data_IF_753956300103
#
_entry.id   IF_753956300103
#
_cell.length_a   1.000
_cell.length_b   1.000
_cell.length_c   1.000
_cell.angle_alpha   90.00
_cell.angle_beta   90.00
_cell.angle_gamma   90.00
#
_symmetry.space_group_name_H-M   'P 1'
#
loop_
_entity.id
_entity.type
_entity.pdbx_description
1 polymer ?
#
# COMPACT_ATOMS: atom_id res chain seq x y z
N UNK A 1 -17.31 27.53 -33.56
CA UNK A 1 -17.04 26.56 -32.74
C UNK A 1 -15.05 26.36 -32.43
N UNK A 2 -15.05 26.20 -31.23
CA UNK A 2 -14.09 25.96 -30.91
C UNK A 2 -13.53 24.98 -30.63
N UNK A 3 -12.37 24.90 -31.67
CA UNK A 3 -11.70 23.58 -32.08
C UNK A 3 -11.57 22.39 -30.65
N UNK A 4 -12.14 21.38 -30.74
CA UNK A 4 -11.52 20.59 -30.01
C UNK A 4 -10.33 20.59 -29.50
N UNK A 5 -9.61 21.34 -28.33
CA UNK A 5 -8.16 20.99 -28.12
C UNK A 5 -7.97 19.91 -27.39
N UNK A 6 -6.75 19.40 -27.83
CA UNK A 6 -6.17 18.59 -27.42
C UNK A 6 -5.52 18.75 -26.02
N UNK A 7 -5.84 17.95 -25.36
CA UNK A 7 -5.08 18.16 -23.80
C UNK A 7 -4.48 17.33 -23.44
N UNK A 8 -3.12 17.04 -22.73
CA UNK A 8 -2.31 16.24 -22.58
C UNK A 8 -1.95 16.71 -21.28
N UNK A 9 -1.70 15.27 -20.41
CA UNK A 9 -1.16 15.36 -18.94
C UNK A 9 -0.20 15.08 -18.93
N UNK A 10 0.62 14.87 -17.71
CA UNK A 10 1.96 14.33 -17.30
C UNK A 10 2.38 13.24 -17.47
N UNK A 11 1.47 12.14 -17.29
CA UNK A 11 1.51 11.06 -17.63
C UNK A 11 0.90 10.79 -19.41
N UNK A 12 0.77 11.39 -20.69
CA UNK A 12 1.07 11.71 -21.60
C UNK A 12 2.26 11.80 -22.11
N UNK A 13 3.47 12.08 -21.20
CA UNK A 13 4.73 13.11 -21.95
C UNK A 13 5.57 11.83 -21.42
N UNK A 14 6.42 11.67 -22.37
CA UNK A 14 7.57 10.65 -22.27
C UNK A 14 6.78 8.92 -22.21
N UNK A 15 5.77 8.77 -22.44
CA UNK A 15 4.68 7.40 -22.54
C UNK A 15 5.35 6.31 -23.14
N UNK A 16 5.70 7.08 -24.47
CA UNK A 16 6.90 6.31 -25.61
C UNK A 16 8.31 6.68 -25.76
N UNK A 17 9.01 5.79 -25.86
CA UNK A 17 10.80 6.28 -26.45
C UNK A 17 11.01 7.28 -27.58
N UNK A 18 11.41 8.29 -26.91
CA UNK A 18 12.09 9.16 -27.85
C UNK A 18 13.53 9.28 -28.11
N UNK A 19 14.07 8.80 -29.21
CA UNK A 19 15.68 8.84 -29.06
C UNK A 19 15.77 7.76 -28.14
N UNK A 20 17.15 8.69 -27.25
CA UNK A 20 17.89 7.75 -26.64
C UNK A 20 17.30 8.44 -24.59
N UNK A 21 16.09 8.72 -25.14
CA UNK A 21 15.51 9.64 -23.55
C UNK A 21 14.93 7.90 -22.97
N UNK A 22 14.60 7.87 -21.83
CA UNK A 22 13.70 7.01 -20.64
C UNK A 22 12.72 7.52 -21.01
N UNK A 23 11.70 6.70 -20.67
CA UNK A 23 10.75 6.92 -21.03
C UNK A 23 9.19 5.73 -19.71
N UNK A 24 8.43 5.94 -19.44
CA UNK A 24 7.57 5.43 -18.73
C UNK A 24 6.02 5.23 -19.24
N UNK A 25 5.52 4.22 -19.58
CA UNK A 25 4.63 3.73 -20.30
C UNK A 25 2.96 4.35 -19.83
N UNK A 26 3.24 3.63 -18.24
CA UNK A 26 2.17 3.83 -17.43
C UNK A 26 2.16 4.97 -17.02
N UNK A 27 3.03 5.97 -16.61
CA UNK A 27 2.99 7.01 -15.90
C UNK A 27 3.67 8.06 -16.56
N UNK A 28 4.46 8.50 -17.55
CA UNK A 28 5.03 8.96 -18.28
C UNK A 28 5.93 9.77 -17.55
N UNK A 29 5.41 11.26 -17.18
CA UNK A 29 6.40 12.12 -16.09
C UNK A 29 5.89 12.11 -14.97
N UNK A 30 4.39 11.21 -14.38
CA UNK A 30 3.91 11.26 -13.28
C UNK A 30 5.04 10.57 -11.95
N UNK A 31 5.14 10.85 -11.21
CA UNK A 31 6.11 10.54 -10.29
C UNK A 31 7.60 10.53 -10.46
N UNK A 32 8.38 11.33 -11.00
CA UNK A 32 9.36 11.59 -11.62
C UNK A 32 10.06 12.93 -10.89
N UNK A 33 11.03 12.73 -10.67
CA UNK A 33 12.19 13.79 -9.34
C UNK A 33 13.05 14.20 -10.02
N UNK A 34 13.29 14.99 -9.82
CA UNK A 34 15.03 15.74 -10.11
C UNK A 34 15.82 15.30 -9.47
N UNK A 35 16.48 14.81 -10.76
CA UNK A 35 17.95 14.24 -10.90
C UNK A 35 18.92 14.89 -10.76
N UNK A 36 18.82 15.73 -11.50
CA UNK A 36 19.96 17.28 -11.79
C UNK A 36 19.39 18.17 -12.17
N UNK A 37 19.87 19.20 -13.01
CA UNK A 37 19.52 20.23 -13.97
C UNK A 37 18.85 19.77 -15.17
N UNK A 38 19.29 18.80 -15.44
CA UNK A 38 18.99 18.66 -16.84
C UNK A 38 18.40 17.25 -16.99
N UNK A 39 18.30 16.52 -15.76
CA UNK A 39 17.64 14.73 -15.69
C UNK A 39 16.65 14.80 -14.71
N UNK A 40 15.97 13.88 -14.78
CA UNK A 40 14.70 13.77 -14.06
C UNK A 40 14.88 12.01 -13.84
N UNK A 41 14.73 11.61 -12.91
CA UNK A 41 14.65 10.14 -12.37
C UNK A 41 13.00 10.06 -12.47
N UNK A 42 13.01 8.95 -14.02
CA UNK A 42 11.56 8.52 -14.06
C UNK A 42 11.10 7.56 -12.84
N UNK A 43 9.74 7.69 -13.02
CA UNK A 43 9.07 6.23 -11.80
C UNK A 43 9.21 5.58 -12.09
N UNK A 44 9.40 3.95 -11.16
CA UNK A 44 9.74 3.04 -11.50
C UNK A 44 8.84 1.95 -12.68
N UNK A 45 9.69 1.38 -13.34
CA UNK A 45 8.80 0.15 -13.93
C UNK A 45 8.95 -1.48 -13.88
N UNK A 46 10.20 -1.60 -13.64
CA UNK A 46 11.17 -3.12 -13.36
C UNK A 46 10.74 -3.71 -12.10
N UNK A 47 9.39 -2.48 -11.23
CA UNK A 47 9.94 -3.09 -9.70
C UNK A 47 9.40 -4.66 -9.67
N UNK A 48 8.70 -5.32 -10.31
CA UNK A 48 8.11 -6.47 -10.35
C UNK A 48 9.17 -7.55 -10.32
N UNK A 49 10.63 -7.31 -10.97
CA UNK A 49 11.62 -9.00 -11.10
C UNK A 49 12.54 -8.70 -9.82
N UNK A 50 12.42 -7.53 -9.32
CA UNK A 50 13.29 -6.58 -8.04
C UNK A 50 12.67 -7.40 -7.22
N UNK A 51 11.38 -7.23 -6.79
CA UNK A 51 10.62 -8.37 -5.50
C UNK A 51 10.23 -9.78 -5.25
N UNK A 52 10.23 -10.18 -6.72
CA UNK A 52 10.39 -11.60 -6.84
C UNK A 52 11.93 -12.36 -6.43
N UNK A 53 12.91 -11.35 -7.29
CA UNK A 53 14.55 -12.00 -6.68
C UNK A 53 14.71 -11.61 -5.04
N UNK A 54 14.15 -10.78 -4.34
CA UNK A 54 14.48 -10.79 -3.07
C UNK A 54 13.45 -11.75 -2.84
N UNK A 55 12.61 -11.90 -3.08
CA UNK A 55 11.68 -12.97 -1.91
C UNK A 55 12.56 -14.43 -2.28
N UNK A 56 12.72 -14.15 -3.13
CA UNK A 56 13.32 -15.52 -3.69
C UNK A 56 14.91 -15.78 -3.18
N UNK A 57 15.25 -14.97 -2.90
CA UNK A 57 16.81 -14.82 -2.14
C UNK A 57 16.92 -14.85 -0.75
N UNK A 58 15.58 -14.51 -0.50
CA UNK A 58 15.05 -14.79 1.19
C UNK A 58 15.24 -15.93 1.80
N UNK A 59 14.11 -16.89 0.93
CA UNK A 59 13.96 -17.87 0.87
C UNK A 59 15.12 -18.89 0.20
N UNK A 60 15.70 -18.90 -0.70
CA UNK A 60 17.05 -19.47 -0.62
C UNK A 60 18.19 -19.45 0.84
N UNK A 61 18.28 -18.33 1.32
CA UNK A 61 19.52 -18.01 2.30
C UNK A 61 18.75 -18.09 3.58
N UNK A 62 17.69 -18.49 3.87
CA UNK A 62 17.11 -18.26 5.12
C UNK A 62 15.65 -19.37 5.36
N UNK A 63 15.33 -19.75 4.94
CA UNK A 63 13.84 -20.78 4.55
C UNK A 63 12.90 -20.40 4.84
N UNK A 64 12.86 -18.74 4.99
CA UNK A 64 11.43 -17.87 4.92
C UNK A 64 10.89 -17.65 3.70
N UNK A 65 9.68 -17.66 3.63
CA UNK A 65 8.69 -16.68 2.92
C UNK A 65 8.79 -15.54 3.51
N UNK A 66 9.03 -14.44 2.65
CA UNK A 66 8.99 -13.12 2.80
C UNK A 66 8.22 -12.20 1.98
N UNK A 67 7.21 -11.48 2.14
CA UNK A 67 6.34 -10.82 0.78
C UNK A 67 7.25 -9.54 1.01
N UNK A 68 7.31 -9.02 -0.14
CA UNK A 68 8.15 -7.89 -0.75
C UNK A 68 7.57 -6.79 -1.51
N UNK A 69 7.54 -5.36 -1.16
CA UNK A 69 7.29 -4.67 -1.34
C UNK A 69 8.39 -3.36 -2.14
N UNK A 70 8.25 -2.74 -3.41
CA UNK A 70 8.87 -1.47 -3.13
C UNK A 70 7.51 -0.08 -2.98
N UNK A 71 8.06 0.62 -2.07
CA UNK A 71 6.86 1.71 -1.59
C UNK A 71 7.26 3.32 -1.87
N UNK A 72 6.25 4.09 -2.45
CA UNK A 72 6.49 5.31 -2.64
C UNK A 72 6.17 6.52 -1.59
N UNK A 73 6.28 7.44 -1.88
CA UNK A 73 5.46 8.66 -0.68
C UNK A 73 4.47 8.27 -1.36
N UNK A 74 3.85 7.85 0.21
CA UNK A 74 2.22 7.66 0.58
C UNK A 74 1.47 9.50 0.27
N UNK A 75 0.74 9.13 0.15
CA UNK A 75 -0.80 9.98 -0.23
C UNK A 75 -0.94 10.58 0.79
N UNK A 76 -0.19 11.70 2.04
CA UNK A 76 -0.19 12.36 2.88
C UNK A 76 -0.27 13.84 3.00
N UNK A 77 -1.39 14.21 3.15
CA UNK A 77 -1.61 15.80 3.39
C UNK A 77 -1.27 16.25 4.43
N UNK A 78 -0.07 16.57 4.66
CA UNK A 78 0.73 17.42 5.52
C UNK A 78 -0.56 18.47 6.16
N UNK A 79 -0.98 18.29 7.37
CA UNK A 79 -2.48 18.80 7.93
C UNK A 79 -1.76 20.30 8.32
N UNK A 80 -0.74 20.72 8.34
CA UNK A 80 0.02 22.01 9.07
C UNK A 80 0.54 22.94 7.47
N UNK A 81 1.14 22.20 6.48
CA UNK A 81 1.48 22.61 5.39
C UNK A 81 0.75 22.57 4.13
N UNK A 82 -0.23 21.98 4.47
CA UNK A 82 -1.31 21.87 3.71
C UNK A 82 -0.65 21.07 2.17
N UNK A 83 0.34 21.48 2.57
CA UNK A 83 1.16 20.31 0.71
C UNK A 83 0.53 19.14 1.14
N UNK A 84 0.18 18.53 -0.38
CA UNK A 84 -0.08 17.25 -0.61
C UNK A 84 1.07 16.26 -0.94
N UNK A 85 1.56 15.39 -0.36
CA UNK A 85 3.11 14.47 -0.64
C UNK A 85 2.38 13.57 -1.74
N UNK A 86 1.34 14.19 -2.22
CA UNK A 86 1.45 13.46 -3.72
C UNK A 86 2.12 13.44 -4.93
N UNK A 87 3.65 12.92 -4.69
CA UNK A 87 4.37 12.96 -5.62
C UNK A 87 4.34 11.87 -6.97
N UNK A 88 3.83 10.43 -6.03
CA UNK A 88 3.41 9.26 -6.26
C UNK A 88 2.38 9.26 -7.36
N UNK A 89 2.30 8.17 -8.44
CA UNK A 89 0.72 7.63 -9.40
C UNK A 89 0.31 6.66 -8.27
N UNK A 90 1.33 5.94 -7.74
CA UNK A 90 0.80 4.82 -6.43
C UNK A 90 1.23 4.70 -5.49
N UNK A 91 0.95 4.26 -3.88
CA UNK A 91 1.99 4.25 -3.04
C UNK A 91 2.66 2.59 -3.21
N UNK A 92 2.31 1.71 -4.02
CA UNK A 92 3.58 0.61 -4.83
C UNK A 92 3.32 0.11 -5.57
N UNK A 93 4.85 0.84 -6.81
CA UNK A 93 4.80 0.39 -8.01
C UNK A 93 5.02 -1.15 -8.18
N UNK A 94 5.37 -1.96 -7.58
CA UNK A 94 5.71 -3.32 -7.28
C UNK A 94 5.86 -4.25 -5.93
N UNK A 95 4.84 -4.99 -6.04
CA UNK A 95 5.10 -6.06 -4.84
C UNK A 95 4.71 -7.78 -5.27
N UNK A 96 5.30 -8.49 -4.13
CA UNK A 96 4.42 -9.71 -4.08
C UNK A 96 3.16 -9.99 -4.07
N UNK A 97 2.56 -10.95 -4.95
CA UNK A 97 0.91 -11.52 -4.87
C UNK A 97 0.56 -11.89 -3.49
N UNK A 98 1.40 -12.21 -2.18
CA UNK A 98 0.56 -12.18 -1.09
C UNK A 98 0.19 -10.44 -0.35
N UNK A 99 0.77 -9.67 -0.89
CA UNK A 99 0.44 -8.14 -0.59
C UNK A 99 -1.13 -8.00 -1.28
N UNK A 100 -1.43 -8.95 -2.26
CA UNK A 100 -2.46 -8.35 -3.17
C UNK A 100 -3.84 -8.44 -2.78
N UNK A 101 -5.17 -7.61 -2.67
CA UNK A 101 -6.19 -6.97 -2.06
C UNK A 101 -6.29 -6.88 -1.21
N UNK A 102 -7.01 -6.35 -0.04
CA UNK A 102 -7.45 -5.36 1.03
C UNK A 102 -8.14 -6.12 2.30
N UNK A 103 -7.43 -5.99 3.50
CA UNK A 103 -7.64 -6.61 5.06
C UNK A 103 -8.53 -7.15 5.19
N UNK A 104 -8.92 -8.39 6.27
CA UNK A 104 -10.28 -8.25 6.68
C UNK A 104 -10.65 -7.99 7.87
N UNK A 105 -10.57 -6.65 7.97
CA UNK A 105 -10.56 -6.04 9.18
C UNK A 105 -12.38 -6.26 10.08
N UNK A 106 -12.38 -6.66 11.03
CA UNK A 106 -13.41 -6.47 11.70
C UNK A 106 -13.76 -5.57 12.72
N UNK A 107 -14.09 -4.82 12.59
CA UNK A 107 -14.68 -3.54 13.50
C UNK A 107 -15.23 -3.79 15.23
N UNK A 108 -14.03 -4.28 15.92
CA UNK A 108 -13.89 -4.92 17.45
C UNK A 108 -14.83 -3.82 17.81
N UNK A 109 -14.60 -2.96 17.64
CA UNK A 109 -15.39 -1.56 18.50
C UNK A 109 -16.55 -1.73 18.42
N UNK A 110 -17.21 -1.94 16.66
CA UNK A 110 -18.70 -2.50 16.62
C UNK A 110 -19.14 -3.34 17.28
N UNK A 111 -18.30 -4.62 17.56
CA UNK A 111 -18.57 -5.61 18.07
C UNK A 111 -18.98 -5.31 19.53
N UNK A 112 -17.99 -4.76 19.99
CA UNK A 112 -17.88 -4.37 21.29
C UNK A 112 -19.38 -3.29 21.75
N UNK A 113 -19.35 -2.59 21.06
CA UNK A 113 -20.49 -1.25 21.45
C UNK A 113 -21.85 -1.67 21.39
N UNK A 114 -21.90 -2.73 20.13
CA UNK A 114 -23.61 -2.86 19.51
C UNK A 114 -24.03 -4.53 20.10
N UNK A 115 -22.69 -5.99 19.80
CA UNK A 115 -22.97 -7.54 19.71
C UNK A 115 -22.94 -7.29 21.19
N UNK A 116 -21.89 -7.06 22.11
CA UNK A 116 -21.73 -7.39 23.10
C UNK A 116 -21.65 -5.97 24.33
N UNK A 117 -22.30 -5.03 24.34
CA UNK A 117 -22.45 -4.29 24.90
C UNK A 117 -22.75 -4.06 26.90
N UNK A 118 -23.25 -5.65 26.71
CA UNK A 118 -23.31 -5.67 28.47
C UNK A 118 -22.15 -6.70 28.73
N UNK A 119 -21.43 -7.03 28.19
CA UNK A 119 -20.11 -7.57 28.75
C UNK A 119 -18.62 -6.65 28.72
N UNK A 120 -18.22 -7.06 29.89
CA UNK A 120 -16.58 -6.93 30.25
C UNK A 120 -16.05 -7.32 30.81
N UNK A 121 -14.76 -7.06 30.52
CA UNK A 121 -13.44 -8.09 30.97
C UNK A 121 -13.18 -9.08 29.99
N UNK A 122 -13.08 -10.44 30.69
CA UNK A 122 -12.65 -11.77 30.34
C UNK A 122 -13.62 -12.05 29.61
N UNK A 123 -14.90 -11.57 29.53
CA UNK A 123 -15.97 -12.50 29.01
C UNK A 123 -16.56 -11.90 27.77
N UNK A 124 -16.05 -10.37 27.71
CA UNK A 124 -15.92 -9.36 26.22
C UNK A 124 -14.77 -9.77 25.46
N UNK A 125 -13.72 -9.90 25.92
CA UNK A 125 -12.26 -10.90 25.28
C UNK A 125 -12.56 -11.95 24.60
N UNK A 126 -12.61 -12.92 25.01
CA UNK A 126 -13.68 -13.92 24.91
C UNK A 126 -14.85 -14.24 23.93
N UNK A 127 -15.70 -13.70 23.68
CA UNK A 127 -16.54 -13.67 22.60
C UNK A 127 -16.49 -12.53 21.33
N UNK A 128 -15.11 -11.58 21.81
CA UNK A 128 -14.71 -10.90 20.53
C UNK A 128 -13.78 -11.95 20.19
N UNK A 129 -12.78 -12.84 20.53
CA UNK A 129 -12.08 -13.90 19.97
C UNK A 129 -13.01 -15.13 18.72
N UNK A 130 -13.78 -15.14 19.55
CA UNK A 130 -15.11 -16.72 18.88
C UNK A 130 -15.76 -15.62 17.70
N UNK A 131 -16.00 -14.63 17.88
CA UNK A 131 -16.40 -13.98 16.67
C UNK A 131 -15.35 -13.97 15.35
N UNK A 132 -14.14 -13.49 16.17
CA UNK A 132 -13.44 -13.38 14.92
C UNK A 132 -12.57 -14.71 14.10
N UNK A 133 -13.08 -15.50 15.14
CA UNK A 133 -12.68 -17.25 14.37
C UNK A 133 -13.69 -17.50 13.80
N UNK A 134 -15.32 -17.29 14.15
CA UNK A 134 -16.06 -17.68 13.16
C UNK A 134 -16.34 -16.91 11.89
N UNK A 135 -16.02 -15.87 11.93
CA UNK A 135 -15.84 -15.06 10.47
C UNK A 135 -14.82 -15.84 9.33
N UNK A 136 -13.94 -16.10 10.07
CA UNK A 136 -12.71 -16.88 8.84
C UNK A 136 -13.11 -18.17 8.58
N UNK A 137 -13.53 -18.61 8.74
CA UNK A 137 -14.72 -19.83 8.40
C UNK A 137 -15.41 -19.40 7.43
N UNK A 138 -16.16 -18.62 7.53
CA UNK A 138 -17.67 -18.23 6.88
C UNK A 138 -17.47 -17.71 5.63
N UNK A 139 -16.79 -17.46 5.08
CA UNK A 139 -15.24 -16.72 3.82
C UNK A 139 -16.65 -16.55 2.55
N UNK A 140 -17.96 -16.40 2.18
CA UNK A 140 -18.45 -15.89 1.58
C UNK A 140 -19.47 -14.90 1.69
N UNK A 141 -20.19 -14.92 2.49
CA UNK A 141 -20.70 -13.36 3.14
C UNK A 141 -19.82 -12.58 4.08
N UNK A 142 -20.11 -11.43 3.15
CA UNK A 142 -20.63 -9.60 2.93
C UNK A 142 -21.51 -9.87 3.91
N UNK A 143 -20.86 -9.88 5.35
CA UNK A 143 -21.85 -9.71 6.23
C UNK A 143 -22.27 -7.67 6.67
N UNK A 144 -23.63 -7.56 7.36
CA UNK A 144 -23.20 -6.06 7.38
C UNK A 144 -22.84 -5.42 8.47
N UNK A 145 -21.64 -6.76 9.16
CA UNK A 145 -20.26 -5.90 10.21
C UNK A 145 -18.97 -5.87 9.18
N UNK A 146 -18.98 -5.80 7.50
CA UNK A 146 -18.18 -4.81 7.13
C UNK A 146 -18.70 -3.83 6.83
N UNK A 147 -20.19 -3.46 6.75
CA UNK A 147 -20.01 -1.99 6.11
C UNK A 147 -19.75 -0.72 6.83
N UNK A 148 -19.49 0.23 6.22
CA UNK A 148 -18.31 1.38 6.53
C UNK A 148 -17.07 1.41 6.96
N UNK A 149 -16.51 0.36 6.60
CA UNK A 149 -14.36 0.30 6.10
C UNK A 149 -14.72 0.64 4.36
N UNK A 150 -13.64 1.62 4.43
CA UNK A 150 -13.09 2.12 3.18
C UNK A 150 -12.51 0.52 2.63
N UNK A 151 -12.06 0.37 1.91
CA UNK A 151 -11.45 -1.16 1.92
C UNK A 151 -10.42 -0.93 1.10
N UNK A 152 -9.29 -0.53 2.28
CA UNK A 152 -8.20 -0.22 2.02
C UNK A 152 -6.83 -1.37 1.25
N UNK A 153 -5.91 -0.88 0.43
CA UNK A 153 -5.29 -2.09 -0.46
C UNK A 153 -3.92 -2.46 0.94
N UNK A 154 -3.88 -3.83 1.01
CA UNK A 154 -3.01 -4.14 1.69
C UNK A 154 -1.53 -3.09 1.77
N UNK A 155 -0.78 -2.90 0.49
CA UNK A 155 0.10 -2.52 0.22
C UNK A 155 -0.49 -1.04 0.12
N UNK A 156 -1.33 -0.26 0.24
CA UNK A 156 -1.58 1.01 0.87
C UNK A 156 -1.31 1.37 2.33
N UNK A 157 -1.76 0.29 2.36
CA UNK A 157 -1.89 0.50 4.22
C UNK A 157 0.02 0.02 4.38
N UNK A 158 0.67 -0.85 4.20
CA UNK A 158 2.04 -1.05 4.75
C UNK A 158 2.77 -0.27 3.79
N UNK A 159 2.67 0.38 3.16
CA UNK A 159 3.54 1.68 2.00
C UNK A 159 3.04 2.88 2.73
N UNK A 160 2.20 2.80 3.45
CA UNK A 160 2.00 4.18 4.15
C UNK A 160 3.19 4.14 5.51
N UNK A 161 3.06 3.01 6.06
CA UNK A 161 3.22 3.01 7.28
C UNK A 161 4.79 3.43 7.41
N UNK A 162 5.37 1.86 5.87
CA UNK A 162 6.68 2.17 5.56
C UNK A 162 7.16 3.77 5.43
N UNK A 163 6.57 4.76 4.95
CA UNK A 163 7.08 5.79 4.54
C UNK A 163 6.94 6.78 5.26
N UNK A 164 5.89 7.00 6.60
CA UNK A 164 6.10 7.17 7.60
C UNK A 164 6.96 6.61 8.82
N UNK A 165 7.52 5.54 8.74
CA UNK A 165 9.04 5.42 9.09
C UNK A 165 10.03 5.32 9.13
N UNK A 166 10.37 5.53 7.03
CA UNK A 166 11.46 6.21 6.67
C UNK A 166 11.82 7.82 6.22
N UNK A 167 10.95 8.36 6.46
CA UNK A 167 10.51 9.67 6.05
C UNK A 167 10.95 9.96 4.80
N UNK A 168 11.24 11.14 4.43
CA UNK A 168 11.09 11.79 3.38
C UNK A 168 12.79 11.93 3.26
N UNK A 169 13.98 11.26 3.93
CA UNK A 169 14.96 12.11 3.96
C UNK A 169 16.31 11.23 3.30
N UNK A 170 17.39 11.74 2.54
CA UNK A 170 17.60 11.01 1.38
C UNK A 170 18.82 9.73 2.13
N UNK A 171 18.68 9.21 3.28
CA UNK A 171 19.40 8.23 3.95
C UNK A 171 19.46 7.07 3.14
N UNK A 172 19.98 6.72 2.15
CA UNK A 172 20.26 5.66 1.25
C UNK A 172 19.43 4.40 0.98
N UNK A 173 17.91 4.79 0.81
CA UNK A 173 17.31 4.09 0.49
C UNK A 173 16.62 2.94 1.30
N UNK A 174 16.04 3.40 2.56
CA UNK A 174 15.45 2.72 3.53
C UNK A 174 15.09 1.39 3.31
N UNK A 175 15.32 0.02 4.04
CA UNK A 175 14.47 -0.73 4.24
C UNK A 175 13.35 -0.88 5.01
N UNK A 176 12.16 -1.27 5.57
CA UNK A 176 11.75 -1.20 6.35
C UNK A 176 11.23 -2.64 6.74
N UNK A 177 11.19 -3.36 7.69
CA UNK A 177 10.71 -4.29 7.67
C UNK A 177 9.51 -4.37 8.79
N UNK A 178 8.33 -5.16 8.34
CA UNK A 178 6.86 -5.66 8.98
C UNK A 178 6.70 -6.57 9.57
N UNK A 179 6.06 -6.82 10.60
CA UNK A 179 6.01 -7.93 11.03
C UNK A 179 4.63 -8.00 12.72
N UNK A 180 3.68 -9.22 12.02
CA UNK A 180 2.53 -9.15 13.10
C UNK A 180 1.66 -8.10 12.76
N UNK A 181 1.53 -7.22 11.54
CA UNK A 181 0.54 -6.28 11.09
C UNK A 181 -1.10 -6.48 10.96
N UNK A 182 -0.97 -7.94 10.28
CA UNK A 182 -2.26 -8.43 9.54
C UNK A 182 -2.50 -9.77 10.89
N UNK A 183 -1.56 -9.76 11.97
CA UNK A 183 -1.97 -11.37 13.01
C UNK A 183 -3.46 -10.71 13.73
N UNK A 184 -3.99 -12.13 13.36
CA UNK A 184 -5.46 -12.31 14.04
C UNK A 184 -4.68 -11.66 15.79
N UNK A 185 -5.91 -11.40 16.14
CA UNK A 185 -6.26 -11.41 17.57
C UNK A 185 -6.98 -12.98 18.34
N UNK A 186 -7.09 -13.44 17.50
CA UNK A 186 -7.82 -14.36 18.08
C UNK A 186 -6.75 -16.07 18.33
N UNK A 187 -5.35 -15.44 18.03
CA UNK A 187 -4.36 -17.04 18.47
C UNK A 187 -4.68 -17.39 20.18
#
# INVERSE_FOLDING_TARGET
SCSEGLVYSLSDILAEPIEDSGYNEQYGLLGSNKAGEERLKLFPRSGNSLVQDIAALFEERTGKKVEVMVYGDGAFKDPVGKIWELADPVVSPAYTEGLSGVPREIKIKYLADHAFSQLSGQELETQIREAILAKDEDSEKSSMSSEGTTPRRVVDLLGSLADLTSGSGDKGTPVVLIQGYFDSLAV
#
